data_IF_435610623122
#
_entry.id   IF_435610623122
#
_cell.length_a   1.000
_cell.length_b   1.000
_cell.length_c   1.000
_cell.angle_alpha   90.00
_cell.angle_beta   90.00
_cell.angle_gamma   90.00
#
_symmetry.space_group_name_H-M   'P 1'
#
loop_
_entity.id
_entity.type
_entity.pdbx_description
1 polymer ?
#
# COMPACT_ATOMS: atom_id res chain seq x y z
N UNK A 1 -2.86 36.55 -39.05
CA UNK A 1 -2.19 36.89 -38.03
C UNK A 1 -1.75 35.64 -36.50
N UNK A 2 -0.95 35.36 -36.50
CA UNK A 2 -0.53 34.61 -35.31
C UNK A 2 -0.65 34.86 -34.24
N UNK A 3 -1.84 35.36 -33.20
CA UNK A 3 -1.83 36.00 -31.73
C UNK A 3 -0.81 35.05 -30.71
N UNK A 4 0.52 35.72 -30.24
CA UNK A 4 1.45 34.94 -29.43
C UNK A 4 0.78 34.94 -28.44
N UNK A 5 1.05 33.61 -27.43
CA UNK A 5 0.26 33.37 -26.41
C UNK A 5 1.50 34.24 -25.26
N UNK A 6 0.90 35.37 -24.00
CA UNK A 6 1.61 36.10 -23.71
C UNK A 6 2.53 35.25 -22.31
N UNK A 7 3.29 35.74 -22.02
CA UNK A 7 4.32 34.86 -21.50
C UNK A 7 3.77 34.48 -19.54
N UNK A 8 2.94 35.11 -19.45
CA UNK A 8 1.84 35.02 -18.36
C UNK A 8 0.99 33.72 -18.45
N UNK A 9 0.76 34.25 -19.68
CA UNK A 9 -0.53 32.80 -19.49
C UNK A 9 0.26 31.40 -19.95
N UNK A 10 1.45 31.25 -20.34
CA UNK A 10 2.35 30.21 -20.60
C UNK A 10 2.60 29.48 -19.57
N UNK A 11 3.26 30.61 -18.36
CA UNK A 11 3.53 30.30 -16.70
C UNK A 11 2.32 29.52 -15.83
N UNK A 12 1.29 30.05 -16.08
CA UNK A 12 -0.11 30.02 -16.07
C UNK A 12 -0.09 28.00 -16.32
N UNK A 13 -0.06 27.97 -17.45
CA UNK A 13 -0.12 26.72 -18.28
C UNK A 13 0.79 25.15 -17.84
N UNK A 14 1.64 26.06 -17.60
CA UNK A 14 3.21 25.17 -17.01
C UNK A 14 2.61 24.74 -15.47
N UNK A 15 2.02 25.61 -14.71
CA UNK A 15 1.87 25.47 -13.41
C UNK A 15 0.40 24.74 -12.98
N UNK A 16 -0.21 24.73 -14.12
CA UNK A 16 -1.50 23.35 -14.14
C UNK A 16 -0.85 22.45 -14.43
N UNK A 17 0.21 22.11 -15.47
CA UNK A 17 0.82 20.78 -15.94
C UNK A 17 1.52 20.45 -14.70
N UNK A 18 2.20 20.88 -14.09
CA UNK A 18 2.79 20.68 -12.93
C UNK A 18 1.84 20.05 -11.50
N UNK A 19 1.02 20.64 -11.60
CA UNK A 19 0.10 19.94 -10.86
C UNK A 19 -1.09 18.58 -10.51
N UNK A 20 -0.88 18.38 -12.08
CA UNK A 20 -1.64 17.31 -12.96
C UNK A 20 -0.37 15.89 -12.96
N UNK A 21 0.95 16.49 -13.23
CA UNK A 21 1.63 14.92 -12.64
C UNK A 21 2.19 14.56 -11.76
N UNK A 22 1.72 15.31 -10.62
CA UNK A 22 1.90 14.33 -8.95
C UNK A 22 1.18 13.03 -9.28
N UNK A 23 2.43 12.24 -8.91
CA UNK A 23 1.84 10.87 -8.88
C UNK A 23 1.05 10.82 -7.38
N UNK A 24 0.01 10.29 -7.64
CA UNK A 24 -0.72 10.28 -5.95
C UNK A 24 -0.86 8.63 -5.65
N UNK A 25 -0.04 8.20 -4.88
CA UNK A 25 -0.14 7.05 -4.38
C UNK A 25 -1.30 6.41 -3.67
N UNK A 26 -2.20 5.82 -4.37
CA UNK A 26 -3.05 4.99 -4.68
C UNK A 26 -2.93 3.79 -3.70
N UNK A 27 -3.37 3.29 -2.00
CA UNK A 27 -2.85 2.22 -1.81
C UNK A 27 -4.43 1.31 -2.39
N UNK A 28 -4.93 1.02 -2.83
CA UNK A 28 -5.84 0.77 -3.69
C UNK A 28 -5.40 -0.81 -4.44
N UNK A 29 -3.80 -1.20 -4.63
CA UNK A 29 -3.65 -2.29 -5.13
C UNK A 29 -3.65 -3.13 -4.93
N UNK A 30 -4.76 -4.71 -5.97
CA UNK A 30 -5.06 -5.79 -5.55
C UNK A 30 -3.76 -6.62 -5.26
N UNK A 31 -3.77 -6.97 -3.59
CA UNK A 31 -2.97 -8.22 -2.88
C UNK A 31 -2.58 -9.49 -4.12
N UNK A 32 -1.34 -9.97 -4.16
CA UNK A 32 -1.06 -10.73 -4.91
C UNK A 32 -1.57 -12.22 -3.85
N UNK A 33 -1.66 -13.28 -4.51
CA UNK A 33 -2.11 -14.34 -3.92
C UNK A 33 -1.15 -15.05 -3.29
N UNK A 34 -0.01 -14.90 -3.21
CA UNK A 34 1.06 -15.52 -2.48
C UNK A 34 1.92 -13.97 -2.09
N UNK A 35 2.61 -14.31 -0.58
CA UNK A 35 3.75 -12.84 -0.15
C UNK A 35 4.93 -13.19 -0.88
N UNK A 36 5.08 -12.28 -1.69
CA UNK A 36 6.36 -12.67 -2.86
C UNK A 36 7.57 -11.93 -2.31
N UNK A 37 7.83 -11.45 -1.14
CA UNK A 37 8.91 -10.96 -0.31
C UNK A 37 9.00 -11.49 1.17
N UNK A 38 10.03 -11.38 1.95
CA UNK A 38 10.13 -11.92 3.20
C UNK A 38 10.13 -10.18 3.20
N UNK A 39 9.29 -10.71 4.82
CA UNK A 39 9.28 -9.06 5.88
C UNK A 39 9.84 -9.19 7.14
N UNK A 40 9.93 -7.77 7.18
CA UNK A 40 11.05 -7.86 9.04
C UNK A 40 9.53 -7.87 9.71
N UNK A 41 9.54 -8.10 10.83
CA UNK A 41 8.83 -8.13 11.69
C UNK A 41 8.74 -6.15 12.35
N UNK A 42 7.15 -5.93 12.48
CA UNK A 42 7.74 -4.29 13.19
C UNK A 42 8.25 -5.05 14.55
N UNK A 43 8.72 -3.78 15.09
CA UNK A 43 9.17 -3.65 16.28
C UNK A 43 7.85 -3.54 17.68
N UNK A 44 7.98 -4.46 18.77
CA UNK A 44 6.75 -4.14 19.85
C UNK A 44 5.82 -5.20 19.78
N UNK A 45 5.80 -6.29 19.02
CA UNK A 45 4.59 -7.21 19.06
C UNK A 45 4.07 -7.74 19.82
N UNK A 46 2.97 -8.17 19.41
CA UNK A 46 1.81 -8.31 20.79
C UNK A 46 1.35 -9.65 20.16
N UNK A 47 1.15 -10.87 20.64
CA UNK A 47 0.21 -11.51 20.08
C UNK A 47 -0.80 -12.23 21.04
N UNK A 48 -2.01 -11.14 20.48
CA UNK A 48 -3.46 -10.96 20.68
C UNK A 48 -4.14 -10.75 20.03
N UNK A 49 -4.11 -11.22 18.50
CA UNK A 49 -4.88 -11.13 17.53
C UNK A 49 -5.33 -9.81 16.83
N UNK A 50 -4.86 -8.86 17.50
CA UNK A 50 -5.17 -7.65 16.81
C UNK A 50 -3.62 -7.65 15.66
N UNK A 51 -3.98 -6.97 14.56
CA UNK A 51 -3.06 -6.56 13.31
C UNK A 51 -2.60 -5.15 13.32
N UNK A 52 -2.27 -4.80 14.29
CA UNK A 52 -2.52 -3.12 15.02
C UNK A 52 -0.83 -2.76 14.54
N UNK A 53 0.39 -3.35 14.59
CA UNK A 53 1.66 -3.30 14.22
C UNK A 53 2.06 -3.21 12.74
N UNK A 54 0.88 -4.03 12.29
CA UNK A 54 1.39 -3.96 10.45
C UNK A 54 0.00 -3.26 10.35
N UNK A 55 -0.12 -2.26 11.09
CA UNK A 55 -1.35 -0.99 10.26
C UNK A 55 -2.36 -1.50 9.79
N UNK A 56 -2.35 -2.77 10.28
CA UNK A 56 -4.21 -3.11 9.81
C UNK A 56 -3.71 -3.71 7.99
N UNK A 57 -2.89 -3.66 7.18
CA UNK A 57 -2.29 -3.62 6.31
C UNK A 57 -1.33 -5.03 5.93
N UNK A 58 -1.95 -6.34 5.05
CA UNK A 58 -0.98 -7.67 4.45
C UNK A 58 -0.54 -7.53 3.29
N UNK A 59 0.54 -8.18 3.14
CA UNK A 59 1.35 -8.37 2.33
C UNK A 59 0.70 -9.66 0.78
N UNK A 60 -0.47 -10.69 1.13
CA UNK A 60 -1.24 -11.16 0.34
C UNK A 60 -3.02 -11.46 0.84
N UNK A 61 -3.20 -11.75 -0.05
CA UNK A 61 -4.84 -12.12 -0.37
C UNK A 61 -5.19 -13.17 -0.73
N UNK A 62 -5.08 -14.43 0.14
CA UNK A 62 -4.89 -15.80 -0.86
C UNK A 62 -6.66 -16.20 -1.14
N UNK A 63 -7.00 -16.22 -2.76
CA UNK A 63 -8.13 -16.30 -3.17
C UNK A 63 -8.98 -17.70 -2.91
N UNK A 64 -8.11 -18.69 -3.07
CA UNK A 64 -8.82 -20.27 -2.40
C UNK A 64 -9.01 -20.36 -1.14
N UNK A 65 -8.52 -19.14 -0.07
CA UNK A 65 -8.86 -19.76 1.70
C UNK A 65 -9.89 -18.23 2.14
N UNK A 66 -9.81 -17.44 0.87
CA UNK A 66 -10.30 -15.68 0.60
C UNK A 66 -9.87 -14.97 2.53
N UNK A 67 -8.68 -15.39 2.73
CA UNK A 67 -7.69 -15.16 3.82
C UNK A 67 -6.70 -13.73 3.43
N UNK A 68 -6.52 -12.78 3.95
CA UNK A 68 -5.48 -11.74 4.16
C UNK A 68 -4.56 -12.84 4.99
N UNK A 69 -3.24 -11.80 4.88
CA UNK A 69 -1.94 -12.60 5.92
C UNK A 69 -0.87 -12.16 5.35
N UNK A 70 0.23 -11.84 6.40
CA UNK A 70 1.78 -11.63 6.07
C UNK A 70 2.02 -12.43 7.11
N UNK A 71 3.30 -13.10 6.58
CA UNK A 71 4.11 -13.53 7.35
C UNK A 71 5.50 -12.75 7.22
N UNK A 72 6.25 -12.53 8.72
CA UNK A 72 7.22 -12.01 8.93
C UNK A 72 8.12 -12.51 10.11
N UNK A 73 9.53 -11.78 10.19
CA UNK A 73 10.57 -12.15 10.94
C UNK A 73 11.06 -11.45 11.50
N UNK A 74 11.71 -11.37 13.37
CA UNK A 74 12.87 -11.00 13.42
C UNK A 74 13.97 -11.72 14.24
N UNK A 75 14.88 -11.19 14.95
CA UNK A 75 15.79 -12.17 15.12
C UNK A 75 15.72 -13.36 15.76
N UNK A 76 14.58 -13.74 16.02
CA UNK A 76 14.53 -15.03 17.49
C UNK A 76 13.07 -15.63 16.60
N UNK A 77 12.12 -14.80 16.33
CA UNK A 77 11.01 -15.71 16.19
C UNK A 77 10.45 -14.80 14.92
N UNK A 78 9.71 -16.23 14.05
CA UNK A 78 8.63 -16.03 13.17
C UNK A 78 7.32 -15.80 13.28
N UNK A 79 6.36 -14.98 12.64
CA UNK A 79 5.16 -14.43 12.86
C UNK A 79 4.49 -14.38 11.66
N UNK A 80 2.73 -14.61 12.08
CA UNK A 80 2.01 -15.44 11.41
C UNK A 80 0.65 -14.44 11.45
N UNK A 81 0.38 -13.22 10.67
CA UNK A 81 -0.67 -12.26 11.08
C UNK A 81 -1.74 -13.03 10.09
N UNK A 82 -3.15 -13.41 10.23
CA UNK A 82 -3.80 -13.50 9.70
C UNK A 82 -5.05 -13.12 9.56
N UNK A 83 -5.82 -12.58 9.19
CA UNK A 83 -7.49 -12.07 8.91
C UNK A 83 -8.05 -12.74 8.33
N UNK A 84 -9.48 -13.14 8.18
CA UNK A 84 -10.56 -13.70 7.79
C UNK A 84 -11.59 -12.78 7.52
N UNK A 85 -12.18 -12.36 6.61
CA UNK A 85 -13.64 -11.80 6.42
C UNK A 85 -14.67 -12.46 6.23
N UNK A 86 -14.88 -13.60 6.71
CA UNK A 86 -16.30 -14.37 6.52
C UNK A 86 -16.64 -13.75 7.97
N UNK A 87 -18.31 -13.30 8.06
CA UNK A 87 -19.54 -13.19 9.26
C UNK A 87 -19.91 -14.26 9.11
N UNK A 88 -19.80 -15.32 9.66
CA UNK A 88 -20.65 -16.57 9.97
C UNK A 88 -22.42 -15.93 10.34
#
# INVERSE_FOLDING_TARGET
>A
MKKALSTSLLLFLIGILYLIIIPVTTSAQKLPNIQEASLRAPAGIKVDGKATEWNNQFQAYNKATEIFYTISNDDDKLYLAVQATDLD
#
